data_IF_874341191578
#
_entry.id   IF_874341191578
#
_cell.length_a   1.000
_cell.length_b   1.000
_cell.length_c   1.000
_cell.angle_alpha   90.00
_cell.angle_beta   90.00
_cell.angle_gamma   90.00
#
_symmetry.space_group_name_H-M   'P 1'
#
loop_
_entity.id
_entity.type
_entity.pdbx_description
1 polymer ?
#
# COMPACT_ATOMS: atom_id res chain seq x y z
N UNK A 1 -42.51 -25.10 4.72
CA UNK A 1 -41.39 -24.21 5.60
C UNK A 1 -42.16 -23.39 6.63
N UNK A 2 -42.14 -23.62 7.98
CA UNK A 2 -42.84 -22.94 8.83
C UNK A 2 -41.98 -22.19 8.88
N UNK A 3 -43.17 -20.77 9.30
CA UNK A 3 -42.16 -19.11 9.48
C UNK A 3 -43.84 -18.73 10.30
N UNK A 4 -43.05 -18.48 11.62
CA UNK A 4 -44.20 -17.72 12.63
C UNK A 4 -43.68 -16.56 12.25
N UNK A 5 -44.44 -15.75 12.54
CA UNK A 5 -44.38 -13.71 13.00
C UNK A 5 -44.71 -13.65 14.70
N UNK A 6 -44.22 -12.76 15.08
CA UNK A 6 -44.39 -12.65 16.34
C UNK A 6 -45.90 -12.13 16.95
N UNK A 7 -46.50 -12.60 17.64
CA UNK A 7 -47.58 -12.13 18.58
C UNK A 7 -48.86 -12.97 18.06
N UNK A 8 -48.56 -14.20 17.67
CA UNK A 8 -49.73 -14.82 17.91
C UNK A 8 -49.63 -16.71 17.08
N UNK A 9 -50.32 -17.22 17.92
CA UNK A 9 -50.23 -18.85 16.96
C UNK A 9 -51.34 -18.54 16.11
N UNK A 10 -51.47 -17.71 15.52
CA UNK A 10 -52.37 -18.07 14.10
C UNK A 10 -51.78 -18.33 12.78
N UNK A 11 -52.21 -19.46 12.21
CA UNK A 11 -51.94 -20.24 11.33
C UNK A 11 -52.79 -19.96 9.97
N UNK A 12 -52.12 -19.23 9.09
CA UNK A 12 -52.60 -18.38 7.53
C UNK A 12 -52.99 -20.45 7.01
N UNK A 13 -54.06 -20.64 7.03
CA UNK A 13 -54.45 -21.70 6.11
C UNK A 13 -54.51 -21.03 4.43
N UNK A 14 -54.17 -22.05 3.66
CA UNK A 14 -54.30 -21.24 2.31
C UNK A 14 -55.55 -22.78 2.09
N UNK A 15 -56.33 -21.66 1.53
CA UNK A 15 -57.69 -22.67 0.93
C UNK A 15 -57.44 -22.08 -0.54
N UNK A 16 -57.27 -23.04 -1.30
CA UNK A 16 -57.72 -22.77 -3.08
C UNK A 16 -58.93 -22.03 -3.72
N UNK A 17 -58.19 -21.00 -4.42
CA UNK A 17 -59.13 -20.18 -4.84
C UNK A 17 -59.31 -21.00 -6.43
N UNK A 18 -60.64 -20.94 -6.51
CA UNK A 18 -61.21 -22.09 -7.80
C UNK A 18 -60.70 -21.36 -9.11
N UNK A 19 -59.85 -19.79 -9.20
CA UNK A 19 -59.22 -19.46 -10.13
C UNK A 19 -57.74 -19.08 -9.94
N UNK A 20 -57.06 -19.36 -10.93
CA UNK A 20 -55.58 -19.61 -11.27
C UNK A 20 -54.84 -18.40 -11.12
N UNK A 21 -55.65 -16.86 -10.72
CA UNK A 21 -55.11 -15.54 -11.27
C UNK A 21 -55.12 -14.33 -9.86
N UNK A 22 -55.09 -14.81 -8.97
CA UNK A 22 -55.28 -13.94 -7.84
C UNK A 22 -54.75 -14.58 -6.51
N UNK A 23 -54.49 -15.77 -6.53
CA UNK A 23 -54.35 -16.02 -5.07
C UNK A 23 -53.24 -15.51 -4.68
N UNK A 24 -52.81 -14.96 -3.46
CA UNK A 24 -51.65 -14.08 -3.01
C UNK A 24 -51.78 -14.01 -1.68
N UNK A 25 -50.45 -14.27 -1.17
CA UNK A 25 -50.48 -13.61 0.58
C UNK A 25 -49.33 -13.16 0.49
N UNK A 26 -49.65 -11.93 0.83
CA UNK A 26 -48.63 -11.28 1.85
C UNK A 26 -48.37 -11.28 3.13
N UNK A 27 -46.58 -11.28 3.60
CA UNK A 27 -45.86 -11.67 4.71
C UNK A 27 -45.04 -10.95 4.53
N UNK A 28 -45.42 -9.64 5.52
CA UNK A 28 -44.92 -8.46 5.60
C UNK A 28 -43.39 -8.42 6.44
N UNK A 29 -42.20 -7.79 5.94
CA UNK A 29 -41.10 -7.36 6.33
C UNK A 29 -40.01 -6.64 5.61
N UNK A 30 -39.44 -6.02 6.46
CA UNK A 30 -38.02 -5.21 5.87
C UNK A 30 -37.16 -6.08 5.05
N UNK A 31 -36.31 -4.98 3.60
CA UNK A 31 -35.68 -5.40 3.39
C UNK A 31 -34.68 -4.06 3.44
N UNK A 32 -33.50 -3.91 4.08
CA UNK A 32 -32.49 -2.84 3.97
C UNK A 32 -31.14 -2.67 3.35
N UNK A 33 -30.80 -2.09 2.99
CA UNK A 33 -29.58 -1.88 1.99
C UNK A 33 -28.97 -1.15 2.23
N UNK A 34 -27.52 -1.43 2.15
CA UNK A 34 -26.88 0.21 3.36
C UNK A 34 -25.44 -0.30 2.52
N UNK A 35 -25.11 0.88 1.76
CA UNK A 35 -23.39 0.95 0.88
C UNK A 35 -22.86 1.87 1.82
N UNK A 36 -21.56 1.64 2.17
CA UNK A 36 -20.36 2.41 2.58
C UNK A 36 -19.59 2.94 1.48
N UNK A 37 -20.01 2.72 0.50
CA UNK A 37 -18.52 3.32 -0.75
C UNK A 37 -19.03 3.79 -1.03
N UNK A 38 -20.52 4.18 -1.17
CA UNK A 38 -21.50 5.53 -2.32
C UNK A 38 -22.69 5.22 -2.63
N UNK A 39 -23.22 4.07 -3.57
CA UNK A 39 -24.55 3.67 -4.00
C UNK A 39 -24.35 2.20 -3.93
N UNK A 40 -25.68 1.75 -3.69
CA UNK A 40 -26.07 0.32 -4.57
C UNK A 40 -27.27 0.54 -5.68
N UNK A 41 -27.27 -0.44 -6.07
CA UNK A 41 -27.72 -0.55 -7.42
C UNK A 41 -28.39 -1.69 -7.65
N UNK A 42 -29.93 -1.80 -7.91
CA UNK A 42 -30.59 -2.78 -8.11
C UNK A 42 -31.32 -2.90 -9.35
N UNK A 43 -31.48 -3.79 -9.83
CA UNK A 43 -32.31 -4.07 -11.29
C UNK A 43 -33.75 -5.31 -11.11
N UNK A 44 -34.68 -4.80 -10.88
CA UNK A 44 -35.44 -5.93 -11.30
C UNK A 44 -35.86 -6.56 -12.83
N UNK A 45 -36.08 -7.75 -12.56
CA UNK A 45 -37.07 -8.48 -14.19
C UNK A 45 -38.35 -7.94 -14.18
N UNK A 46 -38.93 -7.42 -13.07
CA UNK A 46 -40.20 -7.35 -12.93
C UNK A 46 -40.65 -6.08 -12.73
N UNK A 47 -42.04 -5.27 -13.02
CA UNK A 47 -42.40 -4.13 -13.15
C UNK A 47 -43.04 -4.06 -11.33
N UNK A 48 -42.38 -3.01 -10.46
CA UNK A 48 -43.28 -2.36 -9.64
C UNK A 48 -44.76 -3.08 -9.70
N UNK A 49 -45.71 -2.37 -10.78
CA UNK A 49 -47.41 -2.27 -10.86
C UNK A 49 -47.17 -4.18 -10.83
N UNK A 50 -46.42 -5.24 -11.48
CA UNK A 50 -46.90 -6.20 -11.41
C UNK A 50 -46.34 -7.08 -10.20
N UNK A 51 -46.27 -6.25 -8.81
CA UNK A 51 -45.71 -7.26 -7.95
C UNK A 51 -44.25 -7.27 -7.58
N UNK A 52 -43.38 -6.72 -8.41
CA UNK A 52 -42.05 -6.29 -8.20
C UNK A 52 -41.89 -5.76 -6.61
N UNK A 53 -40.83 -6.29 -5.96
CA UNK A 53 -39.87 -5.67 -4.76
C UNK A 53 -39.80 -4.34 -4.73
N UNK A 54 -39.01 -3.57 -6.04
CA UNK A 54 -38.54 -2.49 -5.68
C UNK A 54 -39.38 -1.46 -6.90
N UNK A 55 -39.61 -0.33 -6.56
CA UNK A 55 -40.38 0.71 -7.15
C UNK A 55 -39.29 1.24 -8.35
N UNK A 56 -39.79 0.86 -9.86
CA UNK A 56 -38.76 1.04 -11.00
C UNK A 56 -39.43 0.14 -12.08
N UNK A 57 -39.69 0.29 -13.17
CA UNK A 57 -39.64 -0.30 -14.72
C UNK A 57 -38.76 -1.49 -14.79
N UNK A 58 -38.94 -2.75 -15.99
CA UNK A 58 -38.30 -4.00 -15.71
C UNK A 58 -37.28 -3.66 -16.71
N UNK A 59 -36.16 -4.23 -16.06
CA UNK A 59 -34.74 -4.11 -16.34
C UNK A 59 -33.94 -3.29 -16.57
N UNK A 60 -34.48 -1.52 -16.01
CA UNK A 60 -33.83 -0.57 -15.81
C UNK A 60 -32.81 -0.76 -14.21
N UNK A 61 -31.75 0.18 -13.99
CA UNK A 61 -30.99 0.38 -12.99
C UNK A 61 -31.18 1.17 -12.12
N UNK A 62 -32.10 0.99 -11.18
CA UNK A 62 -31.89 1.81 -10.02
C UNK A 62 -31.05 2.40 -9.04
N UNK A 63 -30.47 3.52 -8.90
CA UNK A 63 -29.77 3.57 -7.83
C UNK A 63 -29.71 4.17 -7.05
N UNK A 64 -29.04 4.02 -5.29
CA UNK A 64 -29.36 4.51 -3.95
C UNK A 64 -28.88 6.16 -4.46
N UNK A 65 -29.72 7.22 -3.26
CA UNK A 65 -29.24 8.41 -2.99
C UNK A 65 -28.16 8.45 -2.12
N UNK A 66 -27.25 9.05 -2.17
CA UNK A 66 -26.73 9.48 -1.43
C UNK A 66 -26.91 10.11 -0.05
N UNK A 67 -26.41 9.84 0.99
CA UNK A 67 -27.44 10.84 2.40
C UNK A 67 -26.14 10.99 3.07
N UNK A 68 -26.36 12.01 3.68
CA UNK A 68 -25.16 13.00 4.36
C UNK A 68 -25.51 13.37 5.65
N UNK A 69 -24.84 13.24 6.52
CA UNK A 69 -25.06 13.57 8.24
C UNK A 69 -26.09 15.23 7.92
N UNK A 70 -25.30 15.89 7.28
CA UNK A 70 -26.45 17.40 7.47
C UNK A 70 -27.16 17.43 6.38
N UNK A 71 -27.93 16.13 6.12
CA UNK A 71 -29.69 16.14 5.70
C UNK A 71 -30.52 15.60 6.20
N UNK A 72 -30.40 14.74 6.99
CA UNK A 72 -30.72 13.90 8.28
C UNK A 72 -31.58 14.32 9.55
N UNK A 73 -32.60 14.29 9.90
CA UNK A 73 -32.96 14.43 10.91
C UNK A 73 -33.08 13.56 11.99
N UNK A 74 -32.36 13.85 13.00
CA UNK A 74 -32.04 13.10 14.26
C UNK A 74 -33.59 12.72 15.15
N UNK A 75 -34.41 13.80 15.30
CA UNK A 75 -35.62 13.93 16.00
C UNK A 75 -36.36 12.33 15.99
N UNK A 76 -36.50 11.80 14.95
CA UNK A 76 -37.19 10.19 15.36
C UNK A 76 -36.22 9.31 15.07
N UNK A 77 -36.66 8.54 15.79
CA UNK A 77 -36.00 6.96 15.67
C UNK A 77 -35.87 6.47 14.65
N UNK A 78 -36.31 6.52 13.71
CA UNK A 78 -35.81 5.93 11.93
C UNK A 78 -34.63 6.37 11.70
N UNK A 79 -34.83 8.29 11.91
CA UNK A 79 -33.81 9.05 11.13
C UNK A 79 -32.33 9.42 12.16
N UNK A 80 -32.67 8.94 13.39
CA UNK A 80 -31.35 8.49 14.26
C UNK A 80 -30.66 7.24 14.27
N UNK A 81 -30.86 6.01 13.56
CA UNK A 81 -30.67 5.03 13.11
C UNK A 81 -29.84 4.91 11.64
N UNK A 82 -30.83 6.00 10.79
CA UNK A 82 -29.74 6.20 9.63
C UNK A 82 -28.88 7.09 10.02
N UNK A 83 -28.22 7.80 10.72
CA UNK A 83 -27.70 9.13 11.46
C UNK A 83 -26.52 7.87 11.32
N UNK A 84 -26.66 7.06 12.62
CA UNK A 84 -25.79 6.12 13.34
C UNK A 84 -24.77 5.23 12.17
N UNK A 85 -25.72 4.65 11.12
CA UNK A 85 -25.42 3.98 9.70
C UNK A 85 -24.50 4.94 8.50
N UNK A 86 -25.00 5.57 8.54
CA UNK A 86 -24.17 6.92 7.59
C UNK A 86 -22.42 7.32 8.66
N UNK A 87 -22.77 7.28 9.82
CA UNK A 87 -21.61 7.83 10.44
C UNK A 87 -20.65 6.21 10.74
N UNK A 88 -21.33 4.93 11.10
CA UNK A 88 -20.16 3.75 10.82
C UNK A 88 -20.04 3.79 9.06
N UNK A 89 -20.36 3.88 7.74
CA UNK A 89 -20.40 3.68 7.48
C UNK A 89 -18.65 5.04 6.52
N UNK A 90 -19.12 6.32 7.22
CA UNK A 90 -17.85 7.28 7.41
C UNK A 90 -16.80 6.53 7.72
N UNK A 91 -16.93 6.36 9.18
CA UNK A 91 -15.76 5.82 9.85
C UNK A 91 -14.71 4.55 9.36
N UNK A 92 -15.55 3.68 8.62
CA UNK A 92 -15.36 3.01 8.06
C UNK A 92 -14.28 3.17 7.02
N UNK A 93 -14.62 3.88 5.97
CA UNK A 93 -14.23 4.34 4.89
C UNK A 93 -12.80 5.26 5.39
N UNK A 94 -12.67 6.01 6.12
CA UNK A 94 -11.80 6.40 7.31
C UNK A 94 -10.68 5.20 7.78
N UNK A 95 -11.28 4.31 8.35
CA UNK A 95 -10.20 3.26 8.50
C UNK A 95 -9.60 2.27 6.89
N UNK A 96 -10.79 2.57 6.13
CA UNK A 96 -9.79 2.42 4.86
C UNK A 96 -8.48 2.75 4.88
N UNK A 97 -8.68 4.26 4.78
CA UNK A 97 -7.64 5.59 3.94
C UNK A 97 -6.33 5.13 5.27
N UNK A 98 -6.85 4.86 6.55
CA UNK A 98 -5.13 5.32 7.34
C UNK A 98 -5.03 3.32 7.30
N UNK A 99 -5.70 2.64 6.92
CA UNK A 99 -4.93 0.71 6.99
C UNK A 99 -4.02 1.34 5.48
N UNK A 100 -4.26 1.90 4.63
CA UNK A 100 -3.51 1.74 3.39
C UNK A 100 -2.39 3.25 3.47
N UNK A 101 -2.81 3.89 4.41
CA UNK A 101 -1.51 4.95 5.19
C UNK A 101 -0.59 4.04 5.44
N UNK A 102 -1.04 3.37 6.18
CA UNK A 102 -0.42 2.26 7.25
C UNK A 102 0.42 1.16 6.49
N UNK A 103 -0.03 0.57 6.01
CA UNK A 103 0.71 -0.24 4.58
C UNK A 103 1.83 0.50 3.78
N UNK A 104 1.27 1.89 3.33
CA UNK A 104 2.59 2.74 2.66
C UNK A 104 3.51 2.98 4.11
N UNK A 105 3.08 3.23 4.87
CA UNK A 105 4.27 3.57 5.68
C UNK A 105 5.28 2.31 6.46
N UNK A 106 4.78 0.59 6.41
CA UNK A 106 5.69 -0.18 6.77
C UNK A 106 6.51 -0.19 5.23
N UNK A 107 5.97 0.33 3.65
CA UNK A 107 6.49 -0.04 2.84
C UNK A 107 8.08 0.81 2.35
N UNK A 108 7.76 2.50 3.05
CA UNK A 108 8.56 2.92 3.33
C UNK A 108 9.71 2.60 4.10
N UNK A 109 9.64 2.11 5.67
CA UNK A 109 10.55 1.87 6.43
C UNK A 109 11.06 0.44 5.65
N UNK A 110 10.68 -0.43 5.22
CA UNK A 110 11.29 -1.39 4.28
C UNK A 110 12.01 -0.91 3.62
N UNK A 111 11.69 -0.08 2.79
CA UNK A 111 12.62 0.57 1.65
C UNK A 111 13.75 1.35 1.93
N UNK A 112 13.63 2.05 3.09
CA UNK A 112 14.88 3.05 3.68
C UNK A 112 15.73 1.94 4.49
N UNK A 113 15.05 1.00 5.33
CA UNK A 113 16.40 -0.11 5.98
C UNK A 113 17.17 -0.49 4.56
N UNK A 114 16.44 -0.86 3.32
CA UNK A 114 17.41 -1.82 2.39
C UNK A 114 18.38 -0.56 1.94
N UNK A 115 17.75 0.56 1.70
CA UNK A 115 18.44 1.50 0.94
C UNK A 115 19.92 1.90 2.21
N UNK A 116 19.55 2.21 2.95
CA UNK A 116 20.55 2.04 4.42
C UNK A 116 21.88 1.07 4.21
N UNK A 117 21.38 -0.45 4.39
CA UNK A 117 22.06 -1.46 4.21
C UNK A 117 23.37 -1.61 2.88
N UNK A 118 21.98 -0.83 1.22
CA UNK A 118 23.13 -0.58 0.47
C UNK A 118 23.83 0.57 0.27
N UNK A 119 23.46 1.38 0.97
CA UNK A 119 24.57 2.63 0.96
C UNK A 119 25.50 2.58 1.82
N UNK A 120 25.72 1.83 3.28
CA UNK A 120 26.64 1.22 4.01
C UNK A 120 27.78 0.31 3.04
N UNK A 121 27.20 -0.75 2.65
CA UNK A 121 27.78 -1.37 1.70
C UNK A 121 28.76 -0.80 0.26
N UNK A 122 27.47 0.01 -0.16
CA UNK A 122 28.85 0.94 -1.11
C UNK A 122 29.80 2.16 -0.95
N UNK A 123 29.40 2.43 0.32
CA UNK A 123 30.52 3.21 1.16
C UNK A 123 31.54 2.53 1.42
N UNK A 124 31.60 1.37 2.16
CA UNK A 124 32.61 -0.58 2.90
C UNK A 124 33.00 -0.57 1.31
N UNK A 125 32.61 -0.54 -0.12
CA UNK A 125 33.37 -0.83 -1.21
C UNK A 125 34.14 0.75 -1.61
N UNK A 126 33.04 1.36 -1.87
CA UNK A 126 34.46 2.50 -2.26
C UNK A 126 35.49 2.85 -1.34
N UNK A 127 35.57 2.60 0.16
CA UNK A 127 36.65 2.90 1.02
C UNK A 127 37.22 2.14 0.51
N UNK A 128 37.23 0.75 0.04
CA UNK A 128 38.21 -0.31 0.30
C UNK A 128 39.25 -0.41 -1.31
N UNK A 129 38.45 0.31 -2.20
CA UNK A 129 38.95 0.79 -3.63
C UNK A 129 39.94 1.65 -3.37
N UNK A 130 39.47 2.77 -2.68
CA UNK A 130 40.12 4.19 -2.16
C UNK A 130 41.52 4.10 -1.70
N UNK A 131 41.18 3.49 -0.84
CA UNK A 131 42.25 2.92 0.44
C UNK A 131 43.57 1.73 -0.25
N UNK A 132 42.74 0.64 -1.40
CA UNK A 132 44.36 0.42 -1.84
C UNK A 132 44.47 0.89 -3.33
N UNK A 133 43.81 2.22 -4.26
CA UNK A 133 44.54 2.87 -4.73
C UNK A 133 45.64 3.85 -4.13
N UNK A 134 45.56 4.00 -2.96
CA UNK A 134 46.14 5.39 -1.97
C UNK A 134 47.43 4.45 -1.56
N UNK A 135 46.97 3.01 -1.28
CA UNK A 135 48.58 2.17 -0.63
C UNK A 135 49.66 2.08 -1.77
N UNK A 136 48.46 1.94 -3.33
CA UNK A 136 49.38 1.55 -4.45
C UNK A 136 50.10 2.99 -5.15
N UNK A 137 49.55 3.75 -5.15
CA UNK A 137 50.22 5.37 -5.16
C UNK A 137 51.00 5.31 -4.15
N UNK A 138 50.95 5.32 -2.84
CA UNK A 138 52.08 5.73 -1.73
C UNK A 138 53.31 4.76 -2.48
N UNK A 139 53.11 3.33 -2.66
CA UNK A 139 53.77 2.43 -3.02
C UNK A 139 54.85 2.91 -3.70
N UNK A 140 54.27 3.20 -5.16
CA UNK A 140 54.93 4.06 -6.39
C UNK A 140 55.37 5.32 -5.71
N UNK A 141 55.04 5.92 -5.53
CA UNK A 141 55.63 7.47 -4.72
C UNK A 141 56.82 7.12 -4.11
N UNK A 142 56.76 5.86 -2.69
CA UNK A 142 58.23 5.73 -2.09
C UNK A 142 58.88 4.80 -3.02
N UNK A 143 58.40 4.17 -4.25
CA UNK A 143 59.59 3.07 -4.77
C UNK A 143 60.21 4.72 -5.81
N UNK A 144 59.81 5.30 -6.15
CA UNK A 144 60.04 6.50 -7.02
C UNK A 144 61.83 7.39 -6.16
N UNK A 145 60.74 7.62 -5.01
CA UNK A 145 62.09 8.69 -4.00
C UNK A 145 63.23 7.63 -3.43
N UNK A 146 62.92 6.12 -3.57
CA UNK A 146 64.80 5.33 -3.33
C UNK A 146 65.23 5.24 -4.70
N UNK A 147 64.54 5.15 -5.98
CA UNK A 147 65.31 4.65 -6.58
C UNK A 147 65.51 6.67 -7.60
N UNK A 148 65.10 7.16 -6.85
CA UNK A 148 66.18 8.70 -6.81
C UNK A 148 67.17 9.18 -5.92
N UNK A 149 66.78 8.83 -4.88
CA UNK A 149 68.14 9.08 -3.92
C UNK A 149 69.29 7.44 -3.88
N UNK A 150 68.88 6.25 -4.50
CA UNK A 150 69.90 5.60 -5.18
C UNK A 150 70.59 5.81 -6.07
N UNK A 151 69.84 6.60 -6.85
CA UNK A 151 70.15 6.76 -8.51
C UNK A 151 71.46 8.20 -8.18
N UNK A 152 71.24 9.17 -7.02
CA UNK A 152 72.03 10.06 -6.71
C UNK A 152 73.13 9.16 -5.84
N UNK A 153 72.80 8.24 -5.47
CA UNK A 153 74.13 7.60 -4.09
C UNK A 153 74.71 6.98 -5.19
N UNK A 154 74.36 5.65 -6.31
CA UNK A 154 75.14 5.00 -7.61
C UNK A 154 75.90 6.24 -7.93
N UNK A 155 75.50 7.78 -8.65
CA UNK A 155 76.27 8.46 -9.31
C UNK A 155 77.53 8.89 -8.51
N UNK A 156 77.08 9.18 -7.26
CA UNK A 156 78.14 9.65 -6.16
C UNK A 156 79.12 8.59 -6.37
N UNK A 157 79.07 7.18 -6.27
CA UNK A 157 79.57 5.62 -6.11
C UNK A 157 80.46 5.86 -7.34
N UNK A 158 79.98 6.07 -8.02
CA UNK A 158 80.24 5.67 -9.91
C UNK A 158 81.41 6.63 -10.27
N UNK A 159 80.95 7.89 -10.06
CA UNK A 159 82.25 9.07 -10.33
C UNK A 159 83.47 8.91 -8.65
N UNK A 160 83.45 8.62 -7.50
CA UNK A 160 84.45 8.58 -6.92
C UNK A 160 85.23 7.25 -7.41
N UNK A 161 84.58 6.05 -7.88
CA UNK A 161 85.51 5.24 -8.46
C UNK A 161 86.34 5.44 -9.35
N UNK A 162 86.27 6.14 -10.42
CA UNK A 162 87.57 6.71 -11.13
C UNK A 162 88.89 7.40 -10.57
N UNK A 163 88.47 8.21 -9.32
CA UNK A 163 89.91 9.03 -8.86
C UNK A 163 90.56 8.42 -7.95
N UNK A 164 89.73 7.17 -7.62
CA UNK A 164 90.32 5.72 -6.87
C UNK A 164 91.27 5.22 -7.67
N UNK A 165 90.91 4.79 -8.68
CA UNK A 165 91.51 4.26 -9.76
C UNK A 165 92.51 4.94 -10.39
N UNK A 166 92.87 6.47 -10.56
CA UNK A 166 93.86 7.21 -11.13
C UNK A 166 94.79 7.06 -9.82
N UNK A 167 94.39 6.60 -8.65
CA UNK A 167 95.84 6.68 -7.48
C UNK A 167 96.61 5.23 -7.86
N UNK A 168 95.86 4.40 -8.31
CA UNK A 168 96.46 3.21 -8.28
C UNK A 168 97.40 3.16 -9.44
N UNK A 169 97.22 4.39 -10.77
CA UNK A 169 97.85 4.41 -11.88
C UNK A 169 99.06 5.41 -11.51
N UNK A 170 99.06 6.31 -10.39
CA UNK A 170 99.84 6.96 -9.94
C UNK A 170 101.19 6.42 -9.25
N UNK A 171 100.90 5.24 -8.93
CA UNK A 171 101.95 4.39 -8.12
C UNK A 171 102.57 3.40 -8.98
#
# INVERSE_FOLDING_TARGET
MRVTGLGGTQYVTLSEGTGIATDSTVVGGEVEFKSVAGYFSLKSSIAATAGGLFLGQPAELQASVKQTLNSVDISTVTGANRAIDIADGALARINSIRADLGAVQNRFQSTISNLTTTAENLTAARSRIQDADFAAETAALTRAQILQQAGVAMLAQANALPNQVLQLLQR
#
